data_IF_204528512383
#
_entry.id   IF_204528512383
#
_cell.length_a   1.000
_cell.length_b   1.000
_cell.length_c   1.000
_cell.angle_alpha   90.00
_cell.angle_beta   90.00
_cell.angle_gamma   90.00
#
_symmetry.space_group_name_H-M   'P 1'
#
loop_
_entity.id
_entity.type
_entity.pdbx_description
1 polymer ?
#
# COMPACT_ATOMS: atom_id res chain seq x y z
N UNK A 1 -22.26 43.26 -27.88
CA UNK A 1 -22.40 42.10 -27.08
C UNK A 1 -21.72 40.65 -27.83
N UNK A 2 -21.07 40.53 -28.62
CA UNK A 2 -19.82 39.38 -28.92
C UNK A 2 -19.02 39.33 -28.22
N UNK A 3 -18.08 40.43 -27.83
CA UNK A 3 -17.13 40.59 -26.87
C UNK A 3 -17.01 40.31 -25.35
N UNK A 4 -18.69 40.50 -25.04
CA UNK A 4 -18.64 39.86 -23.82
C UNK A 4 -18.77 38.35 -23.70
N UNK A 5 -19.75 38.02 -24.74
CA UNK A 5 -19.75 36.25 -24.98
C UNK A 5 -18.51 35.19 -24.80
N UNK A 6 -17.66 35.96 -25.79
CA UNK A 6 -16.10 35.65 -26.09
C UNK A 6 -15.40 35.64 -24.87
N UNK A 7 -15.29 36.75 -23.98
CA UNK A 7 -14.62 36.52 -22.92
C UNK A 7 -15.33 35.32 -21.77
N UNK A 8 -16.79 35.51 -21.48
CA UNK A 8 -17.50 34.03 -20.81
C UNK A 8 -17.03 33.23 -21.29
N UNK A 9 -17.05 32.75 -22.31
CA UNK A 9 -16.90 31.31 -22.77
C UNK A 9 -15.10 31.23 -22.52
N UNK A 10 -14.22 32.15 -22.98
CA UNK A 10 -13.01 31.46 -22.63
C UNK A 10 -12.66 31.60 -21.24
N UNK A 11 -13.50 32.01 -20.19
CA UNK A 11 -12.85 32.19 -18.91
C UNK A 11 -13.81 30.58 -18.72
N UNK A 12 -14.54 30.02 -19.18
CA UNK A 12 -15.38 28.81 -18.80
C UNK A 12 -14.40 27.67 -19.41
N UNK A 13 -13.75 27.63 -20.80
CA UNK A 13 -13.13 27.14 -21.04
C UNK A 13 -11.77 26.86 -20.36
N UNK A 14 -11.44 27.89 -20.45
CA UNK A 14 -10.17 27.95 -19.14
C UNK A 14 -10.44 27.33 -17.71
N UNK A 15 -11.11 27.37 -17.61
CA UNK A 15 -11.38 26.83 -15.74
C UNK A 15 -11.73 25.15 -16.29
N UNK A 16 -13.01 24.85 -17.02
CA UNK A 16 -12.89 23.38 -17.04
C UNK A 16 -11.73 22.55 -17.58
N UNK A 17 -10.50 23.46 -18.35
CA UNK A 17 -8.82 23.23 -18.68
C UNK A 17 -8.34 22.76 -17.30
N UNK A 18 -8.47 23.93 -16.42
CA UNK A 18 -7.65 23.59 -15.50
C UNK A 18 -8.16 22.42 -14.41
N UNK A 19 -9.31 22.37 -14.03
CA UNK A 19 -10.19 21.37 -13.69
C UNK A 19 -9.83 19.77 -14.22
N UNK A 20 -9.56 19.92 -15.58
CA UNK A 20 -9.34 18.52 -16.01
C UNK A 20 -7.72 18.29 -16.10
N UNK A 21 -6.69 19.46 -15.84
CA UNK A 21 -5.97 19.18 -15.25
C UNK A 21 -5.71 18.70 -13.88
N UNK A 22 -6.02 19.38 -13.01
CA UNK A 22 -6.10 18.79 -11.69
C UNK A 22 -6.71 17.70 -10.86
N UNK A 23 -7.78 17.08 -11.83
CA UNK A 23 -8.37 15.65 -11.91
C UNK A 23 -7.38 14.83 -12.35
N UNK A 24 -6.69 15.18 -13.70
CA UNK A 24 -5.79 14.02 -13.89
C UNK A 24 -4.67 13.80 -13.07
N UNK A 25 -4.32 15.10 -12.68
CA UNK A 25 -3.27 15.34 -11.46
C UNK A 25 -3.54 14.20 -10.10
N UNK A 26 -4.92 14.44 -9.48
CA UNK A 26 -5.38 13.39 -8.88
C UNK A 26 -4.93 12.16 -8.76
N UNK A 27 -5.65 11.79 -10.10
CA UNK A 27 -5.74 10.10 -10.50
C UNK A 27 -4.01 9.82 -10.88
N UNK A 28 -3.31 10.84 -10.95
CA UNK A 28 -1.96 10.34 -10.79
C UNK A 28 -1.19 10.17 -9.55
N UNK A 29 -1.91 11.30 -8.74
CA UNK A 29 -1.14 11.06 -7.18
C UNK A 29 -1.50 9.56 -6.97
N UNK A 30 -2.79 9.73 -6.89
CA UNK A 30 -3.29 7.94 -6.25
C UNK A 30 -3.03 6.59 -6.59
N UNK A 31 -2.93 6.53 -7.89
CA UNK A 31 -1.82 5.80 -8.48
C UNK A 31 -0.73 5.37 -7.93
N UNK A 32 -0.15 6.81 -8.41
CA UNK A 32 1.16 6.37 -7.64
C UNK A 32 1.15 6.02 -6.26
N UNK A 33 0.76 6.76 -5.10
CA UNK A 33 0.73 5.93 -3.77
C UNK A 33 0.74 4.51 -3.55
N UNK A 34 -0.28 4.37 -4.62
CA UNK A 34 -0.80 2.45 -4.66
C UNK A 34 0.44 1.53 -5.11
N UNK A 35 1.06 2.00 -6.41
CA UNK A 35 2.43 1.62 -6.65
C UNK A 35 3.54 1.74 -5.90
N UNK A 36 3.42 2.64 -5.13
CA UNK A 36 4.98 2.98 -3.93
C UNK A 36 4.76 1.86 -2.67
N UNK A 37 3.43 1.38 -2.42
CA UNK A 37 2.78 0.72 -1.54
C UNK A 37 3.29 -1.03 -1.97
N UNK A 38 2.62 -0.94 -2.94
CA UNK A 38 2.94 -2.57 -3.67
C UNK A 38 4.74 -2.76 -3.69
N UNK A 39 5.29 -1.69 -4.31
CA UNK A 39 6.93 -1.47 -4.38
C UNK A 39 7.71 -2.31 -3.10
N UNK A 40 7.44 -1.03 -2.19
CA UNK A 40 7.80 -1.26 -0.66
C UNK A 40 7.26 -2.11 0.04
N UNK A 41 6.15 -2.89 -0.25
CA UNK A 41 5.89 -3.83 0.30
C UNK A 41 6.60 -5.27 -0.13
N UNK A 42 7.00 -5.33 -1.49
CA UNK A 42 7.17 -6.37 -2.27
C UNK A 42 8.48 -6.11 -1.92
N UNK A 43 9.62 -4.90 -1.74
CA UNK A 43 10.95 -4.78 -1.08
C UNK A 43 10.90 -5.28 0.19
N UNK A 44 10.12 -4.62 0.69
CA UNK A 44 10.51 -5.35 2.55
C UNK A 44 10.23 -6.72 2.36
N UNK A 45 9.08 -7.80 1.60
CA UNK A 45 9.05 -9.53 1.66
C UNK A 45 10.46 -9.37 1.57
N UNK A 46 11.40 -9.11 0.09
CA UNK A 46 12.43 -9.51 -0.50
C UNK A 46 13.25 -9.21 0.72
N UNK A 47 13.81 -8.20 1.49
CA UNK A 47 14.87 -7.73 2.79
C UNK A 47 14.28 -8.52 3.88
N UNK A 48 12.93 -8.99 4.05
CA UNK A 48 12.73 -9.54 4.93
C UNK A 48 13.01 -11.13 4.95
N UNK A 49 13.05 -11.76 3.35
CA UNK A 49 13.23 -13.10 2.99
C UNK A 49 14.52 -12.95 3.47
N UNK A 50 15.96 -12.09 2.64
CA UNK A 50 17.22 -12.57 2.80
C UNK A 50 17.40 -12.38 4.45
N UNK A 51 17.51 -11.75 5.17
CA UNK A 51 17.22 -11.02 6.64
C UNK A 51 17.14 -12.70 7.48
N UNK A 52 15.86 -13.02 7.49
CA UNK A 52 15.09 -14.02 8.29
C UNK A 52 15.28 -15.51 7.93
N UNK A 53 15.33 -15.64 6.59
CA UNK A 53 15.15 -16.79 5.91
C UNK A 53 16.35 -17.80 6.28
N UNK A 54 17.42 -17.65 6.26
CA UNK A 54 18.66 -17.87 6.44
C UNK A 54 19.21 -18.36 8.12
N UNK A 55 18.18 -18.21 9.29
CA UNK A 55 18.71 -18.12 10.18
C UNK A 55 17.83 -19.15 10.92
N UNK A 56 18.14 -20.16 11.87
CA UNK A 56 17.71 -20.91 12.66
C UNK A 56 16.34 -20.35 13.46
N UNK A 57 15.51 -19.57 13.74
CA UNK A 57 14.97 -18.58 14.31
C UNK A 57 13.76 -18.66 13.11
N UNK A 58 13.57 -18.31 12.40
CA UNK A 58 12.99 -17.84 10.88
C UNK A 58 13.06 -16.58 11.17
N UNK A 59 11.55 -15.99 10.63
CA UNK A 59 10.50 -14.68 10.82
C UNK A 59 10.17 -14.57 12.60
N UNK A 60 10.48 -15.13 13.55
CA UNK A 60 10.37 -15.05 14.79
C UNK A 60 10.95 -13.85 15.51
N UNK A 61 11.70 -13.28 14.94
CA UNK A 61 12.06 -11.81 15.55
C UNK A 61 11.28 -10.81 14.09
N UNK A 62 10.68 -11.00 13.16
CA UNK A 62 10.29 -10.09 12.38
C UNK A 62 8.71 -9.54 13.00
N UNK A 63 9.00 -8.82 14.04
CA UNK A 63 7.74 -8.09 14.99
C UNK A 63 7.67 -6.57 15.07
N UNK A 64 6.72 -6.23 15.47
CA UNK A 64 6.70 -4.76 15.40
C UNK A 64 7.60 -4.27 16.69
N UNK A 65 7.88 -5.34 17.70
CA UNK A 65 8.82 -4.71 18.54
C UNK A 65 10.16 -4.48 18.28
N UNK A 66 10.64 -5.29 17.24
CA UNK A 66 11.86 -5.35 16.64
C UNK A 66 12.29 -4.30 15.64
N UNK A 67 10.98 -3.21 15.68
CA UNK A 67 11.57 -2.40 14.06
C UNK A 67 12.41 -1.55 14.51
N UNK A 68 12.83 -0.95 15.20
CA UNK A 68 14.07 -0.37 15.81
C UNK A 68 15.40 -0.61 15.13
N UNK A 69 15.77 -2.22 15.47
CA UNK A 69 16.41 -2.70 15.41
C UNK A 69 17.12 -2.96 14.07
N UNK A 70 15.62 -3.58 13.48
CA UNK A 70 15.62 -3.99 11.78
C UNK A 70 15.74 -2.47 10.67
N UNK A 71 15.47 -1.54 11.45
CA UNK A 71 15.34 -0.22 10.92
C UNK A 71 17.50 0.19 10.68
N UNK A 72 18.05 0.22 12.22
CA UNK A 72 19.67 0.16 11.47
C UNK A 72 20.18 -0.93 11.03
N UNK A 73 18.82 -2.34 11.07
CA UNK A 73 19.82 -3.71 9.69
C UNK A 73 19.58 -2.66 8.49
N UNK A 74 19.06 -1.88 8.19
CA UNK A 74 18.45 -1.35 6.72
C UNK A 74 17.59 -1.83 6.13
N UNK A 75 16.72 -3.03 7.10
CA UNK A 75 15.78 -3.50 6.46
C UNK A 75 14.20 -3.16 5.59
N UNK A 76 14.17 -1.81 5.89
CA UNK A 76 13.05 -1.20 5.17
C UNK A 76 13.26 -0.22 4.60
N UNK A 77 12.51 -0.14 3.18
CA UNK A 77 12.48 1.28 2.35
C UNK A 77 12.58 2.09 3.12
N UNK A 78 13.48 3.70 3.10
CA UNK A 78 13.95 4.79 3.72
C UNK A 78 12.36 5.58 3.92
N UNK A 79 11.78 5.69 2.67
CA UNK A 79 10.72 5.94 3.13
C UNK A 79 8.96 5.24 3.72
N UNK A 80 9.35 4.61 4.27
CA UNK A 80 8.44 3.51 5.41
C UNK A 80 8.66 4.00 6.85
N UNK A 81 10.02 4.51 6.87
CA UNK A 81 10.94 5.06 7.76
C UNK A 81 10.04 6.13 8.65
N UNK A 82 9.79 6.33 9.58
CA UNK A 82 9.46 7.06 10.54
C UNK A 82 9.71 7.60 12.18
N UNK A 83 11.13 8.11 12.53
CA UNK A 83 11.74 7.52 13.85
C UNK A 83 11.67 6.42 13.83
N UNK A 84 11.39 5.82 15.09
CA UNK A 84 11.12 4.40 15.36
C UNK A 84 10.38 3.29 14.62
N UNK A 85 9.20 4.04 14.02
CA UNK A 85 8.35 3.51 13.73
C UNK A 85 7.98 3.25 12.13
N UNK A 86 7.19 2.37 11.65
CA UNK A 86 6.70 2.10 10.10
C UNK A 86 5.28 2.82 9.75
N UNK A 87 5.61 3.64 8.65
CA UNK A 87 4.52 4.06 7.98
C UNK A 87 4.31 3.68 6.58
N UNK A 88 2.93 3.32 6.00
CA UNK A 88 2.60 3.38 4.49
C UNK A 88 2.40 4.67 3.85
N UNK A 89 3.03 4.58 2.33
CA UNK A 89 2.54 6.05 1.88
C UNK A 89 1.45 6.86 2.47
N UNK A 90 0.62 6.09 2.34
CA UNK A 90 -0.97 6.83 2.93
C UNK A 90 -0.68 7.30 4.24
N UNK A 91 0.20 7.08 5.17
CA UNK A 91 0.28 7.48 6.47
C UNK A 91 -0.02 6.94 7.65
N UNK A 92 -0.34 5.51 7.72
CA UNK A 92 -0.98 4.73 8.21
C UNK A 92 0.02 3.72 8.45
N UNK A 93 0.21 3.27 10.41
CA UNK A 93 0.92 2.26 10.84
C UNK A 93 1.39 1.06 10.50
N UNK A 94 2.51 0.40 9.79
CA UNK A 94 3.08 -0.70 9.34
C UNK A 94 2.82 -1.52 11.03
N UNK A 95 2.62 -2.55 10.80
CA UNK A 95 2.97 -3.30 11.80
C UNK A 95 3.42 -4.82 11.21
N UNK A 96 4.10 -5.58 11.97
CA UNK A 96 5.21 -6.86 11.64
C UNK A 96 4.67 -7.35 12.73
N UNK A 97 4.79 -8.88 12.35
CA UNK A 97 4.09 -10.37 13.30
C UNK A 97 4.77 -11.62 12.53
N UNK A 98 5.23 -12.11 13.27
CA UNK A 98 5.99 -13.79 12.93
C UNK A 98 4.31 -14.63 13.27
N UNK A 99 4.01 -15.69 12.13
CA UNK A 99 3.61 -16.79 12.09
C UNK A 99 3.60 -18.16 11.76
N UNK A 100 2.82 -19.14 12.13
CA UNK A 100 3.25 -20.57 11.93
C UNK A 100 4.39 -21.04 12.46
N UNK A 101 4.87 -20.73 13.74
CA UNK A 101 6.17 -20.63 14.50
C UNK A 101 7.27 -20.23 13.92
N UNK A 102 7.57 -19.25 13.41
CA UNK A 102 8.58 -18.43 12.84
C UNK A 102 8.53 -18.54 11.39
N UNK A 103 7.83 -19.62 10.86
CA UNK A 103 8.07 -20.00 9.51
C UNK A 103 7.91 -18.94 8.73
N UNK A 104 6.74 -18.36 8.68
CA UNK A 104 6.29 -16.79 8.25
C UNK A 104 6.30 -15.53 8.67
N UNK A 105 6.28 -14.71 7.72
CA UNK A 105 6.29 -12.98 8.03
C UNK A 105 4.66 -12.94 7.52
N UNK A 106 4.30 -11.42 8.74
CA UNK A 106 3.11 -11.14 8.92
C UNK A 106 3.35 -9.44 8.66
N UNK A 107 2.86 -8.79 7.48
CA UNK A 107 2.83 -7.15 7.62
C UNK A 107 1.42 -6.64 7.09
N UNK A 108 1.08 -6.04 8.24
CA UNK A 108 -0.24 -5.36 8.43
C UNK A 108 -0.12 -4.04 8.11
N UNK A 109 -0.98 -2.84 7.11
CA UNK A 109 -1.16 -1.77 6.57
C UNK A 109 -1.96 -1.51 5.97
N UNK A 110 -2.43 -0.65 5.77
CA UNK A 110 -3.53 0.26 5.41
C UNK A 110 -4.94 0.56 6.78
N UNK A 111 -5.97 0.67 6.87
CA UNK A 111 -6.86 0.93 7.57
C UNK A 111 -7.26 2.28 8.27
N UNK A 112 -6.03 3.35 8.03
CA UNK A 112 -6.41 4.09 9.08
C UNK A 112 -7.30 5.24 8.15
N UNK A 113 -8.24 5.43 7.52
CA UNK A 113 -8.93 6.41 6.66
C UNK A 113 -7.92 7.05 6.00
N UNK A 114 -6.76 6.93 4.99
CA UNK A 114 -5.68 7.91 4.28
C UNK A 114 -5.81 7.23 3.10
N UNK A 115 -6.19 6.11 2.76
CA UNK A 115 -6.16 5.67 1.59
C UNK A 115 -7.62 5.72 1.47
N UNK A 116 -7.99 5.84 -0.31
CA UNK A 116 -9.04 5.70 -1.48
C UNK A 116 -9.65 4.08 -1.72
N UNK A 117 -10.49 4.08 -1.53
CA UNK A 117 -11.46 2.41 -1.91
C UNK A 117 -10.23 2.31 -3.63
N UNK A 118 -10.17 3.29 -4.33
CA UNK A 118 -9.54 3.22 -5.68
C UNK A 118 -7.61 2.81 -5.44
N UNK A 119 -7.05 3.17 -4.59
CA UNK A 119 -6.16 2.97 -4.12
C UNK A 119 -6.00 1.55 -3.05
N UNK A 120 -6.30 1.08 -2.41
CA UNK A 120 -6.72 0.10 -1.96
C UNK A 120 -7.16 -0.69 -3.13
N UNK A 121 -7.63 -1.23 -4.11
CA UNK A 121 -7.85 -1.52 -5.28
C UNK A 121 -6.54 -2.07 -6.13
N UNK A 122 -6.21 -1.10 -6.39
CA UNK A 122 -4.72 -0.51 -7.10
C UNK A 122 -3.67 -1.32 -6.33
N UNK A 123 -3.34 -0.99 -4.86
CA UNK A 123 -2.65 -1.91 -4.13
C UNK A 123 -2.83 -3.25 -4.34
N UNK A 124 -4.20 -4.08 -3.71
CA UNK A 124 -4.66 -5.54 -3.67
C UNK A 124 -3.80 -5.89 -5.05
N UNK A 125 -4.55 -5.78 -6.17
CA UNK A 125 -3.92 -5.95 -7.81
C UNK A 125 -2.28 -5.88 -7.81
N UNK A 126 -1.56 -4.77 -7.01
CA UNK A 126 0.03 -4.57 -7.48
C UNK A 126 0.67 -6.00 -6.70
N UNK A 127 0.45 -6.27 -5.17
CA UNK A 127 0.82 -6.67 -4.30
C UNK A 127 1.15 -8.13 -4.89
N UNK A 128 2.46 -8.78 -4.88
CA UNK A 128 2.33 -10.24 -5.22
C UNK A 128 3.53 -10.89 -4.17
N UNK A 129 3.94 -11.99 -3.97
CA UNK A 129 5.04 -13.01 -3.57
C UNK A 129 4.83 -13.08 -2.25
N UNK A 130 3.32 -13.21 -2.21
CA UNK A 130 2.50 -13.48 -0.76
C UNK A 130 1.77 -14.90 -0.62
N UNK A 131 2.10 -15.86 0.34
CA UNK A 131 1.09 -16.73 0.59
C UNK A 131 -0.86 -16.10 0.72
N UNK A 132 -1.01 -15.48 1.40
CA UNK A 132 -1.81 -15.31 1.87
C UNK A 132 -2.15 -13.42 1.20
N UNK A 133 -3.11 -12.63 1.38
CA UNK A 133 -3.38 -11.22 1.15
C UNK A 133 -4.53 -11.39 1.72
N UNK A 134 -4.96 -10.61 3.13
CA UNK A 134 -6.33 -10.74 3.59
C UNK A 134 -6.52 -8.99 3.56
N UNK A 135 -7.90 -8.71 3.18
CA UNK A 135 -8.17 -6.93 3.14
C UNK A 135 -9.24 -6.76 3.14
N UNK A 136 -9.30 -6.26 4.20
CA UNK A 136 -10.59 -5.94 5.22
C UNK A 136 -10.88 -7.80 5.50
N UNK A 137 -12.39 -8.58 5.40
CA UNK A 137 -12.39 -9.42 5.85
C UNK A 137 -12.58 -10.39 4.70
N UNK A 138 -11.72 -10.25 3.23
CA UNK A 138 -11.54 -10.93 2.04
C UNK A 138 -10.31 -11.38 2.20
N UNK A 139 -10.10 -12.71 1.86
CA UNK A 139 -8.58 -13.44 1.67
C UNK A 139 -8.36 -14.10 0.26
N UNK A 140 -7.23 -13.45 0.15
CA UNK A 140 -6.58 -14.28 -1.49
C UNK A 140 -5.45 -14.92 -1.08
N UNK A 141 -5.18 -15.93 -2.35
CA UNK A 141 -4.24 -16.68 -2.11
C UNK A 141 -3.52 -16.99 -3.42
N UNK A 142 -2.86 -18.06 -3.50
CA UNK A 142 -2.47 -18.81 -5.19
C UNK A 142 -3.97 -18.91 -5.40
N UNK A 143 -4.47 -19.84 -4.93
CA UNK A 143 -5.79 -20.15 -5.59
C UNK A 143 -6.68 -19.48 -6.04
N UNK A 144 -7.19 -18.27 -5.53
CA UNK A 144 -8.02 -17.12 -5.57
C UNK A 144 -6.72 -15.75 -5.49
N UNK A 145 -6.38 -15.30 -6.24
CA UNK A 145 -5.61 -14.29 -6.90
C UNK A 145 -6.82 -13.06 -6.67
N UNK A 146 -6.47 -11.70 -6.69
CA UNK A 146 -7.17 -10.86 -6.29
C UNK A 146 -7.79 -9.97 -8.04
N UNK A 147 -8.62 -10.09 -8.14
CA UNK A 147 -9.28 -8.88 -9.44
C UNK A 147 -9.88 -8.12 -8.81
N UNK A 148 -10.34 -7.00 -10.12
CA UNK A 148 -10.72 -5.76 -10.02
C UNK A 148 -11.94 -6.42 -9.22
N UNK A 149 -12.75 -7.12 -9.54
CA UNK A 149 -14.22 -7.39 -8.93
C UNK A 149 -14.06 -7.61 -7.95
N UNK A 150 -13.40 -8.75 -7.14
CA UNK A 150 -13.61 -9.01 -5.66
C UNK A 150 -12.51 -8.11 -4.82
N UNK A 151 -11.53 -7.56 -5.39
CA UNK A 151 -10.84 -6.46 -4.54
C UNK A 151 -11.75 -5.43 -4.71
N UNK A 152 -12.87 -5.18 -5.81
CA UNK A 152 -13.41 -3.74 -5.65
C UNK A 152 -14.63 -4.05 -4.75
N UNK A 153 -14.86 -5.69 -4.44
CA UNK A 153 -15.99 -5.72 -2.97
C UNK A 153 -15.07 -5.43 -1.86
N UNK A 154 -13.78 -6.20 -1.93
CA UNK A 154 -13.24 -6.01 -0.51
C UNK A 154 -12.42 -4.62 -0.40
N UNK A 155 -12.05 -3.74 -0.75
CA UNK A 155 -12.28 -2.63 -0.62
C UNK A 155 -12.69 -1.50 0.04
N UNK A 156 -11.99 -0.76 0.27
CA UNK A 156 -12.70 0.23 1.45
C UNK A 156 -11.61 1.48 1.63
N UNK A 157 -12.28 2.80 2.09
CA UNK A 157 -11.17 3.78 2.48
C UNK A 157 -10.37 3.46 4.15
N UNK A 158 -11.37 2.58 4.46
CA UNK A 158 -10.66 2.14 5.89
C UNK A 158 -10.11 0.58 6.02
N UNK A 159 -10.81 -0.01 4.82
CA UNK A 159 -9.93 -1.76 4.46
C UNK A 159 -8.53 -1.82 5.08
N UNK A 160 -7.96 -2.16 5.88
CA UNK A 160 -7.02 -2.97 6.19
C UNK A 160 -5.88 -3.85 5.42
N UNK A 161 -5.03 -4.05 5.19
CA UNK A 161 -4.47 -5.06 4.60
C UNK A 161 -3.32 -6.01 5.58
N UNK A 162 -3.44 -7.31 5.30
CA UNK A 162 -2.60 -8.35 6.38
C UNK A 162 -1.92 -9.25 5.08
N UNK A 163 -0.61 -8.76 4.81
CA UNK A 163 0.14 -9.89 3.96
C UNK A 163 0.95 -10.51 4.99
N UNK A 164 0.65 -12.11 4.53
CA UNK A 164 1.72 -13.54 4.80
C UNK A 164 2.27 -13.93 3.90
N UNK A 165 3.76 -13.78 4.22
CA UNK A 165 4.95 -14.81 3.16
C UNK A 165 5.77 -15.33 3.79
N UNK A 166 6.34 -16.20 2.91
CA UNK A 166 7.23 -17.50 3.24
C UNK A 166 8.58 -17.19 2.72
#
# INVERSE_FOLDING_TARGET
MDGILGRVVAIVLGLLALVGIAYAGYNGFQNHKASVVATNITQLITNARAGFSQGNNGYTNFTTANIAAMITGGMFPTDMVRGNALVDPWGNAVTLASANNGSRGVISFGGGNAQTAKQCVSAALGLKDYVTLTVGTTTFDQGNLPDQVTAGAACSATAAFALTFQ
#
